data_IF_071904711662
#
_entry.id   IF_071904711662
#
_cell.length_a   1.000
_cell.length_b   1.000
_cell.length_c   1.000
_cell.angle_alpha   90.00
_cell.angle_beta   90.00
_cell.angle_gamma   90.00
#
_symmetry.space_group_name_H-M   'P 1'
#
loop_
_entity.id
_entity.type
_entity.pdbx_description
1 polymer ?
#
# COMPACT_ATOMS: atom_id res chain seq x y z
N UNK A 1 -6.20 -31.56 0.67
CA UNK A 1 -5.53 -30.88 1.89
C UNK A 1 -4.13 -30.92 0.72
N UNK A 2 -4.49 -29.66 -0.34
CA UNK A 2 -3.46 -29.45 -1.25
C UNK A 2 -2.30 -28.54 -1.05
N UNK A 3 -0.87 -28.76 -1.49
CA UNK A 3 0.13 -27.69 -0.78
C UNK A 3 0.09 -26.10 -1.58
N UNK A 4 -0.97 -25.71 -1.22
CA UNK A 4 -1.32 -23.89 -2.01
C UNK A 4 -1.91 -23.11 -0.78
N UNK A 5 -2.03 -23.70 0.26
CA UNK A 5 -1.97 -23.21 1.67
C UNK A 5 -0.63 -22.12 2.15
N UNK A 6 0.58 -21.78 1.74
CA UNK A 6 1.40 -21.98 2.01
C UNK A 6 2.89 -20.92 2.01
N UNK A 7 2.15 -19.80 0.76
CA UNK A 7 2.47 -18.71 -0.03
C UNK A 7 1.96 -17.47 0.10
N UNK A 8 1.30 -17.03 1.31
CA UNK A 8 0.34 -16.11 1.21
C UNK A 8 0.17 -15.57 2.71
N UNK A 9 1.43 -15.15 3.08
CA UNK A 9 1.45 -13.69 3.79
C UNK A 9 1.05 -12.66 2.41
N UNK A 10 -0.15 -12.54 2.20
CA UNK A 10 -1.00 -12.05 0.90
C UNK A 10 -0.30 -10.47 0.73
N UNK A 11 -0.18 -9.75 -0.19
CA UNK A 11 0.07 -8.13 -0.66
C UNK A 11 -1.18 -7.62 0.40
N UNK A 12 -2.14 -8.22 0.49
CA UNK A 12 -3.10 -7.79 0.83
C UNK A 12 -2.87 -7.61 2.26
N UNK A 13 -2.91 -8.77 3.15
CA UNK A 13 -2.48 -8.41 4.92
C UNK A 13 -1.27 -7.38 4.79
N UNK A 14 -0.47 -7.67 4.10
CA UNK A 14 0.52 -6.56 4.24
C UNK A 14 0.43 -5.27 4.43
N UNK A 15 -0.48 -4.50 3.31
CA UNK A 15 -1.07 -3.42 2.60
C UNK A 15 -1.90 -2.83 3.72
N UNK A 16 -2.96 -3.93 4.12
CA UNK A 16 -3.74 -3.64 5.21
C UNK A 16 -3.03 -3.44 6.60
N UNK A 17 -2.07 -3.90 6.78
CA UNK A 17 -1.10 -3.51 8.11
C UNK A 17 -0.37 -1.93 8.19
N UNK A 18 -0.31 -1.66 6.96
CA UNK A 18 0.33 -0.17 6.64
C UNK A 18 -0.44 0.83 6.75
N UNK A 19 -1.92 0.21 6.06
CA UNK A 19 -3.25 1.42 6.44
C UNK A 19 -3.86 1.58 7.48
N UNK A 20 -3.57 0.26 8.60
CA UNK A 20 -3.61 0.50 10.20
C UNK A 20 -2.81 1.95 10.85
N UNK A 21 -1.62 0.94 10.53
CA UNK A 21 0.17 1.54 11.16
C UNK A 21 0.45 1.76 10.38
N UNK A 22 1.34 3.11 9.60
CA UNK A 22 2.24 3.22 8.92
C UNK A 22 3.30 2.79 9.03
N UNK A 23 4.25 2.22 8.41
CA UNK A 23 6.30 2.25 8.92
C UNK A 23 6.62 3.28 7.57
N UNK A 24 5.81 3.75 7.10
CA UNK A 24 6.44 5.00 6.15
C UNK A 24 7.11 6.01 6.82
N UNK A 25 7.97 6.42 6.49
CA UNK A 25 8.62 8.25 6.73
C UNK A 25 7.73 9.07 6.04
N UNK A 26 6.97 9.61 6.79
CA UNK A 26 6.14 10.53 5.92
C UNK A 26 6.64 11.99 5.33
N UNK A 27 7.80 12.14 6.00
CA UNK A 27 8.45 13.27 6.00
C UNK A 27 9.23 13.08 4.29
N UNK A 28 9.60 11.65 3.67
CA UNK A 28 9.96 11.86 2.34
C UNK A 28 8.82 12.35 1.01
N UNK A 29 9.00 12.39 0.16
CA UNK A 29 8.52 12.55 -1.09
C UNK A 29 8.34 11.42 -2.15
N UNK A 30 8.19 10.50 -1.71
CA UNK A 30 8.11 9.14 -2.95
C UNK A 30 7.44 9.28 -4.32
N UNK A 31 7.08 10.89 -4.19
CA UNK A 31 6.47 11.21 -5.65
C UNK A 31 7.86 11.40 -6.59
N UNK A 32 8.68 11.89 -5.89
CA UNK A 32 10.35 12.24 -6.64
C UNK A 32 11.17 10.97 -6.83
N UNK A 33 11.37 10.02 -5.80
CA UNK A 33 12.04 9.08 -5.49
C UNK A 33 12.11 8.44 -7.23
N UNK A 34 13.29 8.25 -7.55
CA UNK A 34 13.77 7.46 -8.66
C UNK A 34 13.69 5.86 -8.64
N UNK A 35 12.59 4.99 -9.84
CA UNK A 35 12.55 4.06 -9.35
C UNK A 35 13.35 2.44 -9.29
N UNK A 36 14.65 3.23 -9.74
CA UNK A 36 15.90 2.22 -9.49
C UNK A 36 16.08 2.27 -7.89
N UNK A 37 15.71 3.48 -7.28
CA UNK A 37 15.98 3.48 -5.97
C UNK A 37 15.25 2.83 -5.08
N UNK A 38 13.99 2.71 -5.32
CA UNK A 38 12.76 1.44 -4.86
C UNK A 38 13.39 0.25 -4.49
N UNK A 39 14.25 -0.23 -5.37
CA UNK A 39 14.89 -1.42 -5.42
C UNK A 39 15.87 -2.10 -4.51
N UNK A 40 16.46 -0.63 -4.54
CA UNK A 40 17.69 -0.15 -3.64
C UNK A 40 17.42 -1.08 -2.56
N UNK A 41 18.77 -1.45 -1.70
CA UNK A 41 18.71 -2.29 -0.18
C UNK A 41 18.21 -1.66 0.44
N UNK A 42 17.93 -0.01 0.43
CA UNK A 42 17.67 0.86 1.70
C UNK A 42 15.95 0.56 1.53
N UNK A 43 15.24 1.17 0.52
CA UNK A 43 14.27 1.31 0.60
C UNK A 43 13.42 -0.12 0.77
N UNK A 44 13.98 -0.78 -0.04
CA UNK A 44 13.45 -2.43 -0.18
C UNK A 44 13.03 -2.72 1.25
N UNK A 45 14.27 -2.68 2.09
CA UNK A 45 14.38 -3.67 3.12
C UNK A 45 13.99 -3.03 4.59
N UNK A 46 13.77 -1.77 4.34
CA UNK A 46 13.33 -1.03 5.61
C UNK A 46 11.32 -1.26 5.32
N UNK A 47 10.93 -1.02 4.26
CA UNK A 47 9.35 -1.00 4.11
C UNK A 47 8.88 -1.92 3.91
N UNK A 48 8.19 -3.02 4.27
CA UNK A 48 7.35 -4.19 4.36
C UNK A 48 6.58 -4.42 3.11
N UNK A 49 5.67 -3.39 2.73
CA UNK A 49 5.25 -3.56 1.90
C UNK A 49 5.67 -3.35 0.26
N UNK A 50 7.42 -2.50 0.30
CA UNK A 50 8.00 -2.73 -0.80
C UNK A 50 8.43 -4.00 -0.92
N UNK A 51 9.18 -4.63 0.09
CA UNK A 51 9.32 -5.37 0.04
C UNK A 51 8.58 -7.05 -0.35
N UNK A 52 7.09 -7.07 0.57
CA UNK A 52 6.59 -7.88 -0.24
C UNK A 52 5.94 -7.79 -1.78
N UNK A 53 5.74 -6.30 -2.43
CA UNK A 53 5.64 -6.53 -3.65
C UNK A 53 6.65 -6.84 -4.31
N UNK A 54 8.46 -6.69 -4.20
CA UNK A 54 9.47 -7.34 -4.95
C UNK A 54 9.77 -9.15 -4.54
N UNK A 55 8.94 -9.37 -3.60
CA UNK A 55 9.39 -10.80 -3.26
C UNK A 55 8.51 -11.52 -4.23
N UNK A 56 7.11 -11.07 -4.92
CA UNK A 56 6.16 -11.28 -5.58
C UNK A 56 7.15 -11.41 -7.42
N UNK A 57 8.26 -10.57 -7.76
CA UNK A 57 8.75 -10.57 -8.62
C UNK A 57 9.98 -11.48 -9.11
N UNK A 58 10.13 -12.68 -8.32
CA UNK A 58 11.18 -13.74 -8.02
C UNK A 58 12.08 -14.09 -8.94
N UNK A 59 11.52 -13.59 -10.23
CA UNK A 59 12.27 -13.47 -11.22
C UNK A 59 13.06 -12.14 -11.93
N UNK A 60 12.92 -11.02 -11.32
CA UNK A 60 12.91 -9.74 -11.48
C UNK A 60 11.73 -9.03 -11.52
N UNK A 61 12.09 -7.79 -11.26
CA UNK A 61 10.85 -6.49 -11.11
C UNK A 61 10.67 -5.75 -12.85
N UNK A 62 9.23 -5.79 -12.90
CA UNK A 62 8.93 -5.26 -13.60
C UNK A 62 8.77 -3.84 -13.89
N UNK A 63 8.74 -3.21 -15.06
CA UNK A 63 8.37 -1.55 -14.74
C UNK A 63 7.49 -1.23 -14.11
N UNK A 64 6.28 -2.20 -14.31
CA UNK A 64 4.82 -2.06 -13.77
C UNK A 64 4.83 -2.16 -12.26
N UNK A 65 5.31 -3.09 -11.96
CA UNK A 65 5.86 -3.22 -10.18
C UNK A 65 6.58 -2.10 -10.16
N UNK A 66 7.36 -1.63 -10.59
CA UNK A 66 8.13 -0.47 -9.87
C UNK A 66 7.03 0.82 -9.73
N UNK A 67 6.06 1.37 -10.67
CA UNK A 67 5.61 2.06 -11.18
C UNK A 67 4.06 2.03 -9.81
N UNK A 68 3.12 0.88 -10.10
CA UNK A 68 2.54 0.24 -8.88
C UNK A 68 2.80 0.09 -7.34
N UNK A 69 4.33 0.21 -7.28
CA UNK A 69 4.74 0.47 -5.60
C UNK A 69 5.39 1.78 -5.22
N UNK A 70 5.39 2.48 -6.17
CA UNK A 70 5.03 4.20 -6.10
C UNK A 70 4.02 5.05 -6.26
N UNK A 71 3.14 4.46 -6.63
CA UNK A 71 1.76 4.59 -6.51
C UNK A 71 1.30 4.29 -4.86
N UNK A 72 1.74 2.96 -4.88
CA UNK A 72 1.22 2.47 -3.37
C UNK A 72 2.02 3.29 -1.84
N UNK A 73 3.05 3.75 -2.44
CA UNK A 73 3.79 4.26 -1.49
C UNK A 73 3.29 5.96 -1.39
N UNK A 74 3.02 6.72 -2.33
CA UNK A 74 2.11 7.74 -2.32
C UNK A 74 0.93 7.92 -2.13
N UNK A 75 -0.03 6.47 -1.92
CA UNK A 75 -1.34 6.39 -1.74
C UNK A 75 -1.16 6.47 -0.30
N UNK A 76 -0.24 5.66 0.32
CA UNK A 76 0.07 5.46 1.79
C UNK A 76 0.46 7.15 2.70
N UNK A 77 1.37 7.23 2.30
CA UNK A 77 2.03 8.46 2.50
C UNK A 77 0.32 9.56 2.17
N UNK A 78 -0.16 9.88 1.80
CA UNK A 78 -1.47 10.83 2.03
C UNK A 78 -2.46 10.44 2.66
N UNK A 79 -2.28 8.87 2.75
CA UNK A 79 -3.45 8.38 3.37
C UNK A 79 -3.05 8.82 4.94
N UNK A 80 -2.22 8.53 5.31
CA UNK A 80 -1.82 8.87 7.22
C UNK A 80 -1.71 10.29 7.04
N UNK A 81 -1.28 11.21 6.26
CA UNK A 81 -0.56 12.47 6.49
C UNK A 81 -1.85 13.44 6.78
N UNK A 82 -3.12 12.90 6.65
CA UNK A 82 -3.87 13.73 7.52
C UNK A 82 -4.50 13.45 8.99
N UNK A 83 -4.73 14.85 9.44
CA UNK A 83 -5.47 15.04 11.04
C UNK A 83 -6.51 14.42 11.10
N UNK A 84 -6.43 13.34 11.90
CA UNK A 84 -7.50 12.36 12.11
C UNK A 84 -8.77 12.77 12.22
N UNK A 85 -10.18 12.46 10.97
CA UNK A 85 -11.15 13.02 11.05
C UNK A 85 -11.92 11.81 12.17
N UNK A 86 -13.30 11.94 12.57
CA UNK A 86 -14.14 10.64 13.23
C UNK A 86 -14.27 9.97 12.31
N UNK A 87 -14.43 10.15 11.18
CA UNK A 87 -14.75 9.50 9.76
C UNK A 87 -13.60 8.01 9.44
N UNK A 88 -12.44 8.69 9.70
CA UNK A 88 -11.27 8.17 9.59
C UNK A 88 -11.00 6.95 10.54
N UNK A 89 -11.15 7.88 12.06
CA UNK A 89 -10.69 6.59 13.27
C UNK A 89 -12.33 5.54 13.19
N UNK A 90 -13.68 5.51 12.44
CA UNK A 90 -14.40 4.52 12.37
C UNK A 90 -13.95 4.00 11.55
N UNK A 91 -13.27 4.39 10.45
CA UNK A 91 -12.67 3.74 9.79
C UNK A 91 -11.57 2.85 9.64
N UNK A 92 -10.73 2.86 10.26
CA UNK A 92 -9.41 2.24 11.49
C UNK A 92 -9.85 0.82 12.03
N UNK A 93 -11.28 1.83 12.97
CA UNK A 93 -11.57 0.73 13.88
C UNK A 93 -12.55 -0.45 12.94
N UNK A 94 -13.18 -0.18 12.04
CA UNK A 94 -13.72 -1.14 11.29
C UNK A 94 -13.16 -2.03 10.33
N UNK A 95 -11.82 -1.53 10.52
CA UNK A 95 -10.65 -2.27 9.27
C UNK A 95 -10.18 -3.65 10.30
N UNK A 96 -10.32 -3.05 11.49
CA UNK A 96 -9.48 -3.70 12.79
C UNK A 96 -10.16 -4.77 13.14
N UNK A 97 -11.73 -4.79 13.48
CA UNK A 97 -12.70 -5.24 13.81
C UNK A 97 -13.45 -6.04 13.13
N UNK A 98 -13.46 -5.91 11.84
CA UNK A 98 -14.11 -6.21 10.93
C UNK A 98 -13.34 -7.19 9.46
N UNK A 99 -12.40 -8.44 9.58
CA UNK A 99 -11.76 -9.33 8.75
C UNK A 99 -12.46 -9.37 7.43
N UNK A 100 -13.72 -9.53 7.33
CA UNK A 100 -14.34 -9.12 5.64
C UNK A 100 -14.23 -8.26 5.19
N UNK A 101 -14.70 -7.21 5.87
CA UNK A 101 -14.61 -5.75 5.41
C UNK A 101 -13.33 -5.27 5.02
N UNK A 102 -12.42 -5.96 5.75
CA UNK A 102 -10.70 -5.60 6.03
C UNK A 102 -10.30 -5.74 4.57
N UNK A 103 -10.10 -7.37 4.50
CA UNK A 103 -10.17 -7.89 3.01
C UNK A 103 -10.36 -7.36 2.20
N UNK A 104 -12.01 -7.40 1.94
CA UNK A 104 -12.39 -6.57 0.91
C UNK A 104 -12.33 -5.16 0.30
N UNK A 105 -12.34 -4.14 1.51
CA UNK A 105 -11.74 -2.76 1.28
C UNK A 105 -10.12 -2.96 0.62
N UNK A 106 -9.44 -3.90 1.14
CA UNK A 106 -8.09 -3.66 0.85
C UNK A 106 -8.12 -4.00 -0.31
N UNK A 107 -8.31 -5.37 -0.87
CA UNK A 107 -8.52 -5.89 -2.17
C UNK A 107 -8.89 -4.73 -3.01
N UNK A 108 -10.05 -3.86 -2.98
CA UNK A 108 -10.26 -2.80 -3.51
C UNK A 108 -10.03 -2.04 -3.98
N UNK A 109 -8.84 -1.10 -3.06
CA UNK A 109 -8.14 -0.14 -3.14
C UNK A 109 -6.25 -0.64 -3.56
N UNK A 110 -6.41 -2.17 -3.67
CA UNK A 110 -5.12 -2.35 -4.35
C UNK A 110 -5.72 -2.55 -5.98
N UNK A 111 -6.55 -3.10 -6.22
CA UNK A 111 -6.87 -2.95 -7.72
C UNK A 111 -7.45 -1.50 -8.27
N UNK A 112 -7.92 -0.70 -7.39
CA UNK A 112 -8.16 0.71 -8.07
C UNK A 112 -6.35 1.51 -7.91
N UNK A 113 -5.18 1.15 -7.09
CA UNK A 113 -4.19 1.95 -7.49
C UNK A 113 -3.36 1.42 -8.63
N UNK A 114 -3.78 -0.08 -8.57
CA UNK A 114 -3.06 -0.88 -9.83
C UNK A 114 -3.34 0.14 -11.41
N UNK A 115 -5.05 0.00 -11.32
CA UNK A 115 -5.67 0.98 -12.71
C UNK A 115 -5.06 2.33 -12.82
N UNK A 116 -4.78 2.69 -11.52
CA UNK A 116 -4.31 4.35 -11.57
C UNK A 116 -3.23 4.34 -12.47
N UNK A 117 -3.63 5.27 -13.50
CA UNK A 117 -2.19 6.04 -14.59
C UNK A 117 -0.98 7.03 -13.65
N UNK A 118 -0.96 7.38 -12.45
CA UNK A 118 -0.13 8.15 -12.18
C UNK A 118 -0.23 8.35 -10.56
N UNK A 119 0.48 7.85 -9.76
CA UNK A 119 0.85 8.24 -8.31
C UNK A 119 0.35 9.52 -7.73
N UNK A 120 0.03 10.74 -8.64
CA UNK A 120 -0.70 11.69 -7.90
C UNK A 120 -2.02 11.78 -7.97
N UNK A 121 -2.84 10.77 -8.89
CA UNK A 121 -4.04 9.78 -8.96
C UNK A 121 -4.11 9.47 -7.70
N UNK A 122 -3.40 8.09 -7.43
CA UNK A 122 -3.33 7.51 -6.13
C UNK A 122 -3.07 8.65 -4.79
N UNK A 123 -2.65 9.85 -4.70
CA UNK A 123 -2.53 10.54 -3.55
C UNK A 123 -4.36 11.48 -3.63
N UNK A 124 -4.96 11.83 -4.66
CA UNK A 124 -6.43 12.33 -5.13
C UNK A 124 -7.05 11.34 -4.49
N UNK A 125 -7.22 9.85 -4.75
CA UNK A 125 -8.12 8.71 -4.31
C UNK A 125 -7.40 8.82 -2.47
N UNK A 126 -6.56 8.73 -2.02
CA UNK A 126 -6.21 8.44 -0.87
C UNK A 126 -7.22 9.64 0.13
N UNK A 127 -7.13 10.84 -0.61
CA UNK A 127 -7.98 12.25 0.30
C UNK A 127 -9.50 11.86 -0.23
N UNK A 128 -10.03 11.26 -1.00
CA UNK A 128 -11.20 10.62 -1.17
C UNK A 128 -11.85 9.80 -0.37
N UNK A 129 -11.04 8.78 0.02
CA UNK A 129 -11.61 7.72 0.86
C UNK A 129 -11.54 7.97 2.25
N UNK A 130 -11.03 9.24 2.62
CA UNK A 130 -10.78 10.09 4.18
C UNK A 130 -12.13 11.13 4.58
N UNK A 131 -12.73 11.32 3.14
CA UNK A 131 -14.10 12.74 2.99
C UNK A 131 -15.44 12.01 2.96
N UNK A 132 -15.38 10.70 3.22
CA UNK A 132 -16.58 10.08 3.16
C UNK A 132 -17.40 9.32 4.20
#
# INVERSE_FOLDING_TARGET
MTENELQGASLNEVFSKELINTSLDLTIDYSEIALDSIISDNIANEIPIVKSIVSLGRLGISIKQLHFTKKVLCFLREFHSRDSTDNFFEFKHKLTTDHKFNYKVTEQIILIVDKLRTEQRSVLFARACIQT
#
